data_IF_045111941283
#
_entry.id   IF_045111941283
#
_cell.length_a   1.000
_cell.length_b   1.000
_cell.length_c   1.000
_cell.angle_alpha   90.00
_cell.angle_beta   90.00
_cell.angle_gamma   90.00
#
_symmetry.space_group_name_H-M   'P 1'
#
loop_
_entity.id
_entity.type
_entity.pdbx_description
1 polymer ?
#
# COMPACT_ATOMS: atom_id res chain seq x y z
N UNK A 1 -2.97 -14.10 24.45
CA UNK A 1 -2.95 -15.31 24.27
C UNK A 1 -3.41 -15.79 22.82
N UNK A 2 -3.08 -16.68 22.00
CA UNK A 2 -3.45 -17.15 20.69
C UNK A 2 -3.51 -18.35 20.35
N UNK A 3 -3.30 -19.32 21.29
CA UNK A 3 -2.82 -20.20 21.28
C UNK A 3 -4.11 -21.73 20.60
N UNK A 4 -5.41 -20.90 20.61
CA UNK A 4 -6.72 -21.71 20.28
C UNK A 4 -6.62 -21.71 19.03
N UNK A 5 -6.55 -21.08 18.01
CA UNK A 5 -6.01 -20.87 16.59
C UNK A 5 -5.02 -21.64 15.83
N UNK A 6 -4.34 -22.71 16.25
CA UNK A 6 -3.15 -23.06 16.07
C UNK A 6 -3.09 -24.45 15.89
N UNK A 7 -3.82 -25.46 16.92
CA UNK A 7 -3.53 -26.81 17.16
C UNK A 7 -4.40 -27.52 16.30
N UNK A 8 -5.15 -27.61 15.43
CA UNK A 8 -5.39 -28.40 14.02
C UNK A 8 -6.02 -28.09 12.97
N UNK A 9 -4.70 -27.12 11.96
CA UNK A 9 -5.01 -27.28 10.69
C UNK A 9 -2.92 -27.63 10.52
N UNK A 10 -2.95 -28.60 9.97
CA UNK A 10 -1.45 -28.51 9.60
C UNK A 10 -1.02 -28.24 8.07
N UNK A 11 -1.85 -27.27 7.47
CA UNK A 11 -1.24 -26.44 6.73
C UNK A 11 -1.27 -24.90 7.49
N UNK A 12 -1.35 -24.31 8.75
CA UNK A 12 -1.20 -23.62 9.66
C UNK A 12 -0.11 -22.68 9.80
N UNK A 13 0.66 -22.64 8.37
CA UNK A 13 1.95 -21.79 8.64
C UNK A 13 0.93 -20.31 8.48
N UNK A 14 0.93 -19.60 9.47
CA UNK A 14 0.48 -18.18 9.21
C UNK A 14 2.03 -17.21 8.79
N UNK A 15 1.58 -16.82 7.69
CA UNK A 15 2.46 -15.21 7.70
C UNK A 15 2.43 -14.40 8.56
N UNK A 16 3.23 -14.20 9.21
CA UNK A 16 3.88 -13.20 10.69
C UNK A 16 3.92 -11.57 9.86
N UNK A 17 3.33 -11.02 9.53
CA UNK A 17 3.39 -9.60 8.97
C UNK A 17 3.85 -9.04 10.43
N UNK A 18 5.44 -8.81 10.04
CA UNK A 18 6.26 -8.07 11.40
C UNK A 18 7.24 -7.46 11.04
N UNK A 19 6.91 -5.62 11.00
CA UNK A 19 7.46 -4.48 10.55
C UNK A 19 6.44 -3.98 9.49
N UNK A 20 7.02 -2.69 8.68
CA UNK A 20 6.19 -1.86 8.12
C UNK A 20 7.23 -1.55 6.71
N UNK A 21 6.88 -0.98 5.56
CA UNK A 21 7.46 -0.16 4.54
C UNK A 21 8.48 0.90 5.39
N UNK A 22 9.46 1.23 4.22
CA UNK A 22 10.29 2.26 4.87
C UNK A 22 9.63 3.50 3.73
N UNK A 23 8.25 3.90 4.58
CA UNK A 23 7.51 5.21 3.98
C UNK A 23 7.20 6.06 4.99
N UNK A 24 7.00 7.16 4.87
CA UNK A 24 6.41 8.09 5.92
C UNK A 24 5.57 7.24 6.29
N UNK A 25 4.56 7.64 7.35
CA UNK A 25 3.60 7.74 8.49
C UNK A 25 2.23 6.92 7.43
N UNK A 26 1.70 7.97 6.40
CA UNK A 26 1.25 7.58 5.82
C UNK A 26 1.39 6.05 4.67
N UNK A 27 0.38 4.97 4.98
CA UNK A 27 0.62 3.95 3.81
C UNK A 27 1.90 3.05 4.32
N UNK A 28 2.60 3.41 5.35
CA UNK A 28 3.57 2.50 5.88
C UNK A 28 3.28 0.72 5.93
N UNK A 29 1.60 0.40 7.20
CA UNK A 29 1.48 -0.29 7.02
C UNK A 29 0.41 -1.47 6.22
N UNK A 30 -0.18 -0.28 5.44
CA UNK A 30 -0.90 -1.21 4.24
C UNK A 30 0.12 -1.93 3.25
N UNK A 31 1.06 -0.84 2.48
CA UNK A 31 1.98 -1.22 1.48
C UNK A 31 2.60 -2.24 1.84
N UNK A 32 2.98 -2.75 2.82
CA UNK A 32 3.64 -3.86 3.61
C UNK A 32 2.56 -5.30 3.73
N UNK A 33 1.35 -5.07 4.31
CA UNK A 33 0.58 -5.65 4.39
C UNK A 33 0.12 -6.70 3.11
N UNK A 34 0.13 -5.74 2.04
CA UNK A 34 -0.16 -5.79 0.50
C UNK A 34 0.84 -7.07 0.29
N UNK A 35 2.02 -6.16 0.38
CA UNK A 35 3.12 -6.85 -0.30
C UNK A 35 3.23 -8.46 0.36
N UNK A 36 3.14 -9.25 1.42
CA UNK A 36 2.70 -10.13 2.13
C UNK A 36 1.67 -10.86 1.81
N UNK A 37 0.57 -10.22 1.74
CA UNK A 37 -0.96 -10.79 0.90
C UNK A 37 -0.34 -11.45 -0.06
N UNK A 38 0.40 -10.50 -1.07
CA UNK A 38 0.72 -11.35 -2.56
C UNK A 38 1.84 -12.44 -2.24
N UNK A 39 2.67 -12.12 -1.38
CA UNK A 39 3.63 -13.39 -1.00
C UNK A 39 3.31 -14.37 -0.42
N UNK A 40 2.48 -14.59 0.44
CA UNK A 40 2.07 -15.17 0.87
C UNK A 40 0.70 -16.27 0.95
N UNK A 41 -0.37 -15.05 0.72
CA UNK A 41 -1.90 -15.46 0.04
C UNK A 41 -2.31 -14.80 1.59
N UNK A 42 -3.54 -14.64 1.33
CA UNK A 42 -4.23 -13.39 1.89
C UNK A 42 -5.27 -14.40 3.23
N UNK A 43 -5.21 -15.82 3.00
CA UNK A 43 -5.75 -16.48 4.03
C UNK A 43 -4.46 -17.17 4.96
N UNK A 44 -3.15 -16.63 4.74
CA UNK A 44 -2.24 -16.76 6.02
C UNK A 44 -2.13 -15.75 6.63
N UNK A 45 -2.57 -14.29 6.27
CA UNK A 45 -2.08 -13.60 7.47
C UNK A 45 -2.60 -13.23 8.55
N UNK A 46 -1.37 -13.16 9.52
CA UNK A 46 -1.37 -12.83 10.59
C UNK A 46 -0.47 -11.64 10.94
N UNK A 47 -1.56 -10.62 11.31
CA UNK A 47 -1.16 -9.02 11.73
C UNK A 47 -0.56 -8.90 13.09
N UNK A 48 0.89 -8.68 13.17
CA UNK A 48 1.14 -8.06 14.51
C UNK A 48 1.77 -6.79 14.62
N UNK A 49 1.51 -6.54 15.65
CA UNK A 49 2.46 -4.86 15.91
C UNK A 49 3.70 -5.32 16.80
N UNK A 50 4.43 -4.38 16.26
CA UNK A 50 5.58 -4.05 17.39
C UNK A 50 5.85 -2.59 17.75
N UNK A 51 6.21 -2.63 19.28
CA UNK A 51 5.94 -1.01 19.75
C UNK A 51 7.11 -0.60 19.24
N UNK A 52 8.33 -0.88 18.60
CA UNK A 52 9.35 -0.17 17.88
C UNK A 52 8.66 0.73 16.68
N UNK A 53 7.29 0.36 16.06
CA UNK A 53 7.02 1.41 15.61
C UNK A 53 6.16 2.86 16.15
N UNK A 54 5.74 2.23 17.46
CA UNK A 54 4.68 3.50 18.94
C UNK A 54 6.20 3.79 19.43
N UNK A 55 7.23 4.67 18.69
CA UNK A 55 8.38 5.48 19.61
C UNK A 55 7.99 6.55 19.75
N UNK A 56 8.08 7.18 20.73
CA UNK A 56 8.22 8.91 21.28
C UNK A 56 7.16 9.59 21.45
N UNK A 57 6.04 8.95 20.90
CA UNK A 57 4.59 10.41 21.92
C UNK A 57 3.69 9.38 22.41
N UNK A 58 3.29 10.44 23.49
CA UNK A 58 2.47 9.58 24.83
C UNK A 58 1.26 9.05 23.87
N UNK A 59 0.74 8.44 24.65
CA UNK A 59 -0.58 7.41 24.75
C UNK A 59 -1.85 8.38 24.15
N UNK A 60 -1.87 10.14 23.98
CA UNK A 60 -2.68 10.74 23.59
C UNK A 60 -2.44 10.70 22.27
N UNK A 61 -1.45 10.39 21.36
CA UNK A 61 -1.30 10.19 20.18
C UNK A 61 -1.54 8.52 19.49
N UNK A 62 -2.82 8.41 19.80
CA UNK A 62 -3.35 6.79 19.32
C UNK A 62 -3.15 6.59 18.02
N UNK A 63 -3.18 7.27 17.14
CA UNK A 63 -3.33 6.71 15.90
C UNK A 63 -1.83 5.85 15.23
N UNK A 64 -0.69 5.80 16.06
CA UNK A 64 0.51 5.42 16.51
C UNK A 64 0.01 3.66 16.16
N UNK A 65 -0.59 3.64 17.20
CA UNK A 65 -1.27 2.28 17.72
C UNK A 65 -2.12 1.94 16.47
N UNK A 66 -3.49 2.45 16.13
CA UNK A 66 -4.39 2.33 15.19
C UNK A 66 -4.07 2.41 14.05
N UNK A 67 -3.04 2.90 13.64
CA UNK A 67 -2.79 2.69 12.49
C UNK A 67 -2.08 2.06 11.55
N UNK A 68 -1.26 1.20 12.49
CA UNK A 68 -0.56 0.12 12.21
C UNK A 68 -1.30 -1.16 12.34
N UNK A 69 -1.75 -1.01 13.40
CA UNK A 69 -2.88 -2.37 13.51
C UNK A 69 -3.84 -2.24 12.42
N UNK A 70 -4.77 -1.69 12.85
CA UNK A 70 -5.98 -1.80 11.63
C UNK A 70 -5.99 -1.67 10.32
N UNK A 71 -5.11 -0.98 9.89
CA UNK A 71 -4.76 -1.32 8.12
C UNK A 71 -4.56 -2.42 7.75
N UNK A 72 -3.66 -3.66 8.90
CA UNK A 72 -3.45 -4.83 8.69
C UNK A 72 -4.93 -5.72 8.53
N UNK A 73 -5.71 -5.66 9.51
CA UNK A 73 -6.93 -5.77 9.55
C UNK A 73 -7.83 -5.60 7.96
N UNK A 74 -7.69 -4.41 7.72
CA UNK A 74 -8.33 -3.80 6.88
C UNK A 74 -7.78 -4.24 5.74
N UNK A 75 -7.04 -5.34 5.51
CA UNK A 75 -6.55 -5.92 3.98
C UNK A 75 -6.32 -7.32 4.54
N UNK A 76 -7.00 -7.80 5.46
CA UNK A 76 -7.58 -9.75 5.54
C UNK A 76 -6.74 -9.90 6.15
N UNK A 77 -5.56 -9.32 7.22
CA UNK A 77 -5.09 -10.44 8.40
C UNK A 77 -6.07 -10.93 9.13
N UNK A 78 -6.28 -12.26 9.60
CA UNK A 78 -7.20 -13.19 9.69
C UNK A 78 -6.92 -13.11 11.46
N UNK A 79 -5.37 -13.05 12.22
CA UNK A 79 -5.32 -13.29 13.30
C UNK A 79 -4.59 -11.73 13.33
N UNK A 80 -4.62 -11.40 14.63
CA UNK A 80 -4.07 -9.94 15.47
C UNK A 80 -3.61 -10.52 16.82
N UNK A 81 -1.79 -10.04 16.69
CA UNK A 81 -1.19 -10.26 17.62
C UNK A 81 -0.38 -8.82 18.42
N UNK A 82 0.09 -8.71 19.64
CA UNK A 82 0.73 -7.48 20.07
C UNK A 82 2.01 -8.17 20.89
N UNK A 83 3.34 -7.66 20.16
CA UNK A 83 4.79 -7.99 20.84
C UNK A 83 5.10 -6.87 21.14
N UNK A 84 5.16 -6.03 22.80
CA UNK A 84 4.93 -7.39 23.63
C UNK A 84 3.99 -6.34 24.95
N UNK A 85 3.67 -7.19 25.25
CA UNK A 85 2.44 -7.45 26.94
C UNK A 85 2.89 -5.94 27.73
N UNK A 86 4.45 -6.02 28.25
CA UNK A 86 4.65 -5.42 28.85
C UNK A 86 4.51 -3.83 28.79
N UNK A 87 4.74 -3.21 27.60
CA UNK A 87 4.69 -2.44 26.77
C UNK A 87 3.13 -1.47 27.18
N UNK A 88 1.76 -2.29 27.21
CA UNK A 88 1.08 -2.25 27.13
C UNK A 88 0.74 -1.42 28.64
N UNK A 89 0.81 -2.52 29.77
CA UNK A 89 0.89 -1.85 31.09
C UNK A 89 1.97 -0.27 31.36
N UNK A 90 3.21 -1.05 31.09
CA UNK A 90 4.61 0.35 31.38
C UNK A 90 4.39 1.48 31.10
N UNK A 91 3.61 1.89 29.80
CA UNK A 91 4.07 2.77 28.96
C UNK A 91 2.48 3.63 29.31
N UNK A 92 1.52 3.17 29.92
CA UNK A 92 0.11 3.70 30.11
C UNK A 92 -0.79 3.25 28.46
N UNK A 93 -0.53 2.25 27.82
CA UNK A 93 -1.33 2.32 26.36
C UNK A 93 -1.89 1.34 26.69
N UNK A 94 -2.62 0.51 27.58
CA UNK A 94 -3.84 -0.13 28.10
C UNK A 94 -5.21 0.72 27.32
N UNK A 95 -5.62 1.37 27.68
CA UNK A 95 -6.69 1.79 27.05
C UNK A 95 -6.85 2.08 25.94
N UNK A 96 -5.40 2.76 25.12
CA UNK A 96 -5.30 2.46 23.72
C UNK A 96 -5.34 1.16 22.78
N UNK A 97 -5.45 0.17 23.63
CA UNK A 97 -5.05 -1.48 22.90
C UNK A 97 -6.30 -2.10 23.60
N UNK A 98 -7.34 -1.64 24.63
CA UNK A 98 -8.75 -2.14 24.54
C UNK A 98 -9.62 -1.31 23.33
N UNK A 99 -9.23 -0.02 22.95
CA UNK A 99 -9.98 0.58 22.25
C UNK A 99 -9.95 -0.27 20.87
N UNK A 100 -8.71 -0.32 20.06
CA UNK A 100 -8.21 -0.66 19.16
C UNK A 100 -8.57 -2.27 18.90
N UNK A 101 -9.03 -3.02 19.83
CA UNK A 101 -9.39 -4.25 20.09
C UNK A 101 -11.21 -4.19 19.37
N UNK A 102 -11.55 -2.98 20.01
CA UNK A 102 -13.33 -2.80 20.21
C UNK A 102 -13.30 -2.46 18.42
N UNK A 103 -12.35 -1.48 17.89
CA UNK A 103 -12.47 -1.33 16.57
C UNK A 103 -12.13 -2.39 16.05
N UNK A 104 -11.22 -3.33 15.73
CA UNK A 104 -11.22 -4.25 15.34
C UNK A 104 -12.45 -5.55 15.24
N UNK A 105 -13.31 -5.74 17.13
CA UNK A 105 -14.61 -6.22 16.56
C UNK A 105 -15.95 -5.37 16.08
N UNK A 106 -16.15 -4.04 15.54
CA UNK A 106 -16.34 -3.75 14.78
C UNK A 106 -16.45 -4.00 13.08
N UNK A 107 -15.20 -4.05 12.65
CA UNK A 107 -15.12 -4.25 11.64
C UNK A 107 -15.30 -5.25 10.98
N UNK A 108 -14.95 -6.51 12.69
CA UNK A 108 -16.11 -8.20 12.01
C UNK A 108 -17.53 -7.95 12.41
N UNK A 109 -17.93 -7.50 12.90
CA UNK A 109 -19.34 -7.32 12.95
C UNK A 109 -19.58 -6.35 11.36
N UNK A 110 -19.33 -5.88 11.19
CA UNK A 110 -19.01 -5.34 9.67
C UNK A 110 -18.71 -6.16 8.40
N UNK A 111 -18.26 -6.99 8.98
CA UNK A 111 -17.94 -8.56 7.54
C UNK A 111 -16.76 -8.23 6.71
N UNK A 112 -15.76 -7.43 7.73
CA UNK A 112 -14.45 -7.03 7.08
C UNK A 112 -13.70 -8.64 6.61
N UNK A 113 -14.14 -9.52 7.37
CA UNK A 113 -13.17 -11.31 7.17
C UNK A 113 -13.78 -11.54 5.31
N UNK A 114 -14.82 -11.04 4.40
CA UNK A 114 -15.92 -11.39 3.52
C UNK A 114 -15.46 -10.11 2.74
N UNK A 115 -15.20 -8.70 3.51
CA UNK A 115 -14.85 -8.32 1.67
C UNK A 115 -13.43 -8.00 1.53
N UNK A 116 -13.32 -6.97 0.02
CA UNK A 116 -12.09 -7.53 -0.70
C UNK A 116 -11.59 -5.82 -1.13
N UNK A 117 -10.37 -5.97 -1.24
CA UNK A 117 -9.49 -4.33 -1.88
C UNK A 117 -10.23 -4.17 -3.45
N UNK A 118 -10.95 -3.33 -3.46
CA UNK A 118 -11.30 -3.18 -5.30
C UNK A 118 -10.84 -3.43 -6.45
N UNK A 119 -11.15 -4.18 -7.66
CA UNK A 119 -10.27 -4.25 -8.38
C UNK A 119 -9.83 -3.61 -9.16
N UNK A 120 -9.48 -2.42 -9.04
CA UNK A 120 -8.98 -0.93 -9.44
C UNK A 120 -7.71 -1.20 -10.05
N UNK A 121 -6.57 -1.33 -9.24
CA UNK A 121 -5.26 -1.13 -9.31
C UNK A 121 -4.64 -2.16 -9.19
N UNK A 122 -3.65 -2.89 -9.99
CA UNK A 122 -2.26 -4.33 -9.80
C UNK A 122 -1.17 -3.43 -9.75
N UNK A 123 -0.35 -3.55 -8.88
CA UNK A 123 0.97 -2.82 -8.30
C UNK A 123 1.67 -4.41 -9.12
N UNK A 124 2.72 -4.20 -9.60
CA UNK A 124 3.39 -5.81 -10.49
C UNK A 124 4.76 -5.73 -10.30
N UNK A 125 5.09 -6.09 -9.07
CA UNK A 125 6.26 -6.42 -8.91
C UNK A 125 7.64 -7.75 -9.00
N UNK A 126 8.73 -7.41 -9.13
CA UNK A 126 9.50 -8.38 -9.66
C UNK A 126 10.52 -8.48 -8.38
N UNK A 127 10.61 -9.27 -7.78
CA UNK A 127 11.69 -9.72 -6.67
C UNK A 127 13.20 -10.08 -7.16
N UNK A 128 12.92 -11.20 -8.53
CA UNK A 128 13.82 -11.19 -9.62
C UNK A 128 14.69 -10.17 -10.09
N UNK A 129 13.93 -9.09 -10.16
CA UNK A 129 14.46 -7.67 -11.23
C UNK A 129 15.22 -7.21 -10.13
N UNK A 130 14.55 -6.57 -9.08
CA UNK A 130 15.58 -6.23 -7.62
C UNK A 130 16.86 -7.44 -7.31
N UNK A 131 17.37 -8.40 -7.58
CA UNK A 131 17.87 -9.54 -7.17
C UNK A 131 18.73 -9.40 -8.41
N UNK A 132 18.33 -9.44 -9.35
CA UNK A 132 19.71 -9.35 -10.92
C UNK A 132 20.22 -8.05 -11.04
N UNK A 133 19.14 -6.88 -10.65
CA UNK A 133 19.47 -5.49 -10.91
C UNK A 133 20.92 -5.41 -10.04
N UNK A 134 20.74 -5.77 -8.82
CA UNK A 134 21.47 -5.48 -7.20
C UNK A 134 22.49 -6.36 -7.66
N UNK A 135 22.38 -7.77 -8.16
CA UNK A 135 23.85 -9.07 -8.45
C UNK A 135 24.54 -8.19 -9.41
N UNK A 136 23.87 -7.79 -10.22
CA UNK A 136 24.52 -7.13 -11.71
C UNK A 136 25.74 -5.85 -10.98
N UNK A 137 25.47 -4.60 -10.53
CA UNK A 137 25.73 -3.51 -9.75
C UNK A 137 26.82 -3.69 -8.93
N UNK A 138 26.56 -4.37 -7.88
CA UNK A 138 27.65 -5.29 -6.87
C UNK A 138 28.55 -6.01 -7.55
N UNK A 139 28.55 -6.86 -8.87
CA UNK A 139 29.25 -7.63 -9.18
C UNK A 139 30.28 -6.86 -10.06
N UNK A 140 30.19 -5.36 -10.58
CA UNK A 140 30.66 -3.97 -10.92
C UNK A 140 31.69 -3.22 -9.73
N UNK A 141 31.46 -3.72 -8.74
CA UNK A 141 32.28 -3.02 -7.56
C UNK A 141 33.26 -3.48 -7.49
N UNK A 142 34.41 -2.40 -7.36
CA UNK A 142 36.21 -3.38 -6.77
C UNK A 142 35.91 -3.99 -5.96
N UNK A 143 37.07 -5.19 -5.09
CA UNK A 143 37.32 -5.46 -4.29
C UNK A 143 37.45 -4.91 -2.65
N UNK A 144 37.71 -3.89 -2.86
CA UNK A 144 37.69 -3.01 -1.87
C UNK A 144 36.66 -2.45 -1.13
N UNK A 145 34.91 -2.90 -1.66
CA UNK A 145 34.08 -2.35 -1.27
C UNK A 145 33.26 -2.63 -0.56
N UNK A 146 33.70 -2.51 0.78
CA UNK A 146 33.01 -2.90 1.79
C UNK A 146 31.87 -2.48 2.45
N UNK A 147 30.80 -2.50 2.77
CA UNK A 147 29.71 -1.55 3.39
C UNK A 147 28.42 -1.71 2.98
N UNK A 148 27.54 -1.50 3.63
CA UNK A 148 25.91 -1.39 3.55
C UNK A 148 25.79 0.06 3.30
N UNK A 149 25.15 0.18 1.87
CA UNK A 149 24.41 1.41 1.75
C UNK A 149 23.13 1.14 2.14
N UNK A 150 22.76 2.50 2.95
CA UNK A 150 21.16 2.02 3.66
C UNK A 150 20.45 2.82 1.94
N UNK A 151 19.23 2.30 2.25
CA UNK A 151 18.43 2.87 0.88
C UNK A 151 17.78 4.38 0.40
N UNK A 152 18.13 4.76 2.00
CA UNK A 152 17.62 6.40 2.02
C UNK A 152 19.04 7.27 1.62
N UNK A 153 19.78 7.01 1.36
CA UNK A 153 20.82 8.11 0.81
C UNK A 153 21.39 8.67 -0.31
N UNK A 154 20.84 8.07 -1.60
CA UNK A 154 20.65 8.71 -2.73
C UNK A 154 20.48 10.18 -3.32
N UNK A 155 19.26 10.51 -2.35
CA UNK A 155 18.34 11.53 -2.73
C UNK A 155 18.62 12.51 -1.30
N UNK A 156 19.17 12.23 0.07
CA UNK A 156 19.50 12.65 1.44
C UNK A 156 20.68 13.50 1.06
N UNK A 157 20.07 14.59 1.67
CA UNK A 157 21.43 16.19 1.61
C UNK A 157 22.72 15.92 1.27
N UNK A 158 23.62 16.22 1.24
CA UNK A 158 24.71 16.86 1.21
C UNK A 158 26.00 16.08 1.90
N UNK A 159 24.90 16.75 3.48
CA UNK A 159 25.90 15.94 4.64
C UNK A 159 25.43 14.10 4.89
N UNK A 160 24.23 13.97 4.89
CA UNK A 160 24.16 12.32 5.19
C UNK A 160 24.80 11.39 3.86
N UNK A 161 24.67 11.81 2.84
CA UNK A 161 25.90 11.12 1.61
C UNK A 161 27.30 11.34 1.81
N UNK A 162 27.64 12.59 2.74
CA UNK A 162 29.01 12.32 3.33
C UNK A 162 29.35 11.61 4.86
N UNK A 163 27.90 11.06 5.07
CA UNK A 163 28.04 10.15 6.55
C UNK A 163 28.63 8.46 5.85
N UNK A 164 27.98 8.16 4.60
CA UNK A 164 28.21 7.08 4.23
C UNK A 164 29.36 6.66 3.22
N UNK A 165 29.95 7.69 3.30
CA UNK A 165 32.08 7.92 2.55
C UNK A 165 32.56 6.94 3.74
N UNK A 166 32.64 6.68 4.60
CA UNK A 166 33.53 6.12 5.60
C UNK A 166 34.08 4.32 4.90
N UNK A 167 32.76 3.83 3.92
CA UNK A 167 32.88 2.53 3.75
C UNK A 167 33.34 2.53 2.17
N UNK A 168 33.02 2.88 1.53
CA UNK A 168 32.81 2.78 -0.11
C UNK A 168 34.51 2.90 -0.30
N UNK A 169 34.62 2.24 -0.97
CA UNK A 169 36.71 2.56 -1.73
C UNK A 169 36.56 3.24 -2.80
N UNK A 170 35.14 3.61 -3.73
CA UNK A 170 35.43 4.68 -4.65
C UNK A 170 34.33 5.17 -4.39
N UNK A 171 34.45 6.36 -5.38
CA UNK A 171 33.09 6.94 -5.99
C UNK A 171 31.74 6.59 -6.49
N UNK A 172 32.60 5.78 -7.61
CA UNK A 172 32.17 5.04 -8.70
C UNK A 172 31.73 3.99 -7.63
N UNK A 173 32.05 3.09 -6.73
CA UNK A 173 31.75 2.09 -5.94
C UNK A 173 30.06 2.36 -5.05
N UNK A 174 30.34 3.91 -4.50
CA UNK A 174 28.95 4.53 -3.92
C UNK A 174 27.97 4.52 -4.68
N UNK A 175 27.94 5.22 -6.09
CA UNK A 175 26.99 5.50 -6.78
C UNK A 175 26.52 3.89 -7.15
N UNK A 176 27.16 2.94 -7.54
CA UNK A 176 26.93 1.40 -8.10
C UNK A 176 26.21 0.95 -6.79
N UNK A 177 26.57 0.92 -5.67
CA UNK A 177 25.84 0.50 -4.52
C UNK A 177 24.39 0.74 -4.57
N UNK A 178 24.41 2.10 -4.37
CA UNK A 178 23.07 3.19 -3.93
C UNK A 178 21.95 2.85 -5.43
N UNK A 179 22.94 2.65 -6.28
CA UNK A 179 21.59 2.24 -7.36
C UNK A 179 21.28 0.47 -7.80
N UNK A 180 21.75 -0.32 -7.05
CA UNK A 180 22.07 -1.34 -6.75
C UNK A 180 20.83 -1.71 -5.86
N UNK A 181 20.03 -0.60 -5.52
CA UNK A 181 18.70 -0.55 -4.79
C UNK A 181 17.60 -0.07 -5.42
N UNK A 182 17.69 0.22 -7.12
CA UNK A 182 16.68 1.28 -7.82
C UNK A 182 15.50 0.60 -7.73
N UNK A 183 15.65 -0.86 -7.64
CA UNK A 183 14.43 -2.00 -7.85
C UNK A 183 13.36 -1.43 -6.23
N UNK A 184 14.14 -1.68 -5.59
CA UNK A 184 13.36 -1.22 -4.12
C UNK A 184 12.82 0.40 -3.93
N UNK A 185 13.95 0.66 -4.95
CA UNK A 185 13.57 2.60 -5.24
C UNK A 185 11.90 2.91 -5.51
N UNK A 186 12.24 2.60 -6.68
CA UNK A 186 10.87 2.49 -7.68
C UNK A 186 9.51 1.99 -6.76
N UNK A 187 9.75 0.83 -6.31
CA UNK A 187 8.39 0.43 -5.59
C UNK A 187 8.08 0.83 -4.76
N UNK A 188 8.88 1.28 -3.84
CA UNK A 188 8.83 2.20 -2.92
C UNK A 188 8.34 3.89 -2.99
N UNK A 189 8.58 4.71 -4.00
CA UNK A 189 8.18 5.31 -4.50
C UNK A 189 7.02 5.44 -5.21
N UNK A 190 6.44 4.39 -6.03
CA UNK A 190 5.05 3.97 -6.48
C UNK A 190 4.12 3.79 -5.14
N UNK A 191 4.41 2.87 -4.14
CA UNK A 191 3.56 2.43 -2.86
C UNK A 191 3.40 3.97 -1.90
N UNK A 192 4.27 4.06 -2.06
CA UNK A 192 4.02 6.14 -1.74
C UNK A 192 2.96 6.85 -2.40
N UNK A 193 2.90 6.54 -3.77
CA UNK A 193 1.99 7.69 -4.56
C UNK A 193 0.99 7.10 -4.17
N UNK A 194 0.73 5.75 -4.22
CA UNK A 194 -0.58 5.11 -4.37
C UNK A 194 -1.46 5.29 -3.17
N UNK A 195 -0.64 4.91 -1.69
CA UNK A 195 -1.14 5.31 -0.60
C UNK A 195 -1.50 6.91 -0.13
N UNK A 196 -0.54 7.36 -0.38
CA UNK A 196 -1.00 8.97 -0.32
C UNK A 196 -2.04 9.71 -0.88
N UNK A 197 -2.33 9.06 -2.06
CA UNK A 197 -3.34 9.88 -3.03
C UNK A 197 -4.77 8.47 -2.70
N UNK A 198 -4.78 7.55 -2.03
CA UNK A 198 -6.11 6.96 -1.31
C UNK A 198 -6.31 5.43 -2.64
N UNK A 199 -5.30 5.27 -3.36
CA UNK A 199 -6.00 4.38 -4.73
C UNK A 199 -5.97 3.33 -4.27
N UNK A 200 -7.27 2.80 -4.16
CA UNK A 200 -7.11 0.97 -3.70
C UNK A 200 -6.15 0.23 -5.23
N UNK A 201 -5.40 -0.28 -4.23
CA UNK A 201 -4.39 -1.87 -4.95
C UNK A 201 -4.19 -2.66 -4.44
N UNK A 202 -4.25 -3.72 -5.43
CA UNK A 202 -3.66 -4.89 -4.90
C UNK A 202 -1.88 -5.22 -5.32
N UNK A 203 -1.22 -5.89 -4.75
CA UNK A 203 0.20 -6.46 -5.19
C UNK A 203 0.11 -7.86 -6.05
N UNK A 204 1.24 -8.01 -6.83
CA UNK A 204 1.36 -9.17 -7.84
C UNK A 204 2.98 -9.33 -7.84
N UNK A 205 3.28 -10.60 -7.65
CA UNK A 205 4.61 -10.71 -7.98
C UNK A 205 4.68 -11.68 -8.98
N UNK A 206 5.75 -10.97 -10.41
CA UNK A 206 6.04 -11.71 -11.49
C UNK A 206 6.21 -12.63 -11.58
N UNK A 207 6.56 -13.16 -10.17
CA UNK A 207 7.66 -14.34 -10.19
C UNK A 207 6.50 -14.82 -9.73
N UNK A 208 5.68 -15.06 -8.64
CA UNK A 208 4.03 -15.96 -8.77
C UNK A 208 3.24 -15.83 -9.98
N UNK A 209 3.11 -17.10 -10.36
CA UNK A 209 2.57 -17.39 -11.30
C UNK A 209 1.03 -17.03 -11.38
N UNK A 210 0.34 -17.51 -9.49
CA UNK A 210 -0.91 -17.50 -9.26
C UNK A 210 -1.41 -16.49 -8.92
N UNK A 211 -0.23 -15.32 -8.63
CA UNK A 211 -0.74 -13.95 -8.43
C UNK A 211 -0.89 -13.07 -10.10
N UNK A 212 -0.82 -14.11 -11.19
CA UNK A 212 -0.97 -13.34 -12.67
C UNK A 212 -2.50 -13.88 -12.89
N UNK A 213 -2.98 -14.37 -12.35
CA UNK A 213 -4.41 -14.71 -12.31
C UNK A 213 -5.35 -14.16 -12.96
N UNK A 214 -6.14 -14.16 -13.84
CA UNK A 214 -7.44 -12.93 -13.79
C UNK A 214 -6.94 -11.45 -13.96
N UNK A 215 -5.67 -10.93 -14.38
CA UNK A 215 -5.28 -9.79 -14.30
C UNK A 215 -6.30 -8.59 -15.38
N UNK A 216 -6.97 -9.08 -16.18
CA UNK A 216 -7.57 -8.24 -16.96
C UNK A 216 -8.49 -7.52 -15.63
N UNK A 217 -9.41 -8.08 -14.88
CA UNK A 217 -9.85 -7.53 -13.86
C UNK A 217 -9.93 -6.85 -13.03
N UNK A 218 -8.79 -5.75 -13.33
CA UNK A 218 -7.87 -4.34 -13.06
C UNK A 218 -8.47 -3.76 -14.09
N UNK A 219 -8.26 -2.51 -13.67
CA UNK A 219 -8.15 -1.24 -14.53
C UNK A 219 -6.88 -1.07 -15.23
N UNK A 220 -6.20 -0.88 -14.35
CA UNK A 220 -4.83 -0.46 -14.36
C UNK A 220 -3.99 -1.42 -13.84
N UNK A 221 -2.67 -1.91 -14.44
CA UNK A 221 -1.26 -2.69 -13.97
C UNK A 221 -0.32 -1.33 -13.98
N UNK A 222 0.22 -1.59 -12.91
CA UNK A 222 1.96 -0.52 -13.06
C UNK A 222 2.91 -1.71 -12.42
N UNK A 223 4.16 -1.29 -13.61
CA UNK A 223 5.17 -1.89 -13.47
C UNK A 223 5.89 -0.89 -12.78
N UNK A 224 6.47 -0.65 -12.04
CA UNK A 224 7.69 0.60 -11.37
C UNK A 224 8.80 0.02 -11.77
N UNK A 225 9.43 -0.98 -11.70
CA UNK A 225 10.72 -1.79 -12.04
C UNK A 225 10.62 -2.96 -12.40
N UNK A 226 10.62 -3.28 -13.71
CA UNK A 226 10.56 -4.56 -14.66
C UNK A 226 12.06 -5.11 -14.94
N UNK A 227 13.01 -5.38 -14.87
CA UNK A 227 14.29 -6.36 -15.22
C UNK A 227 14.33 -7.16 -15.77
N UNK A 228 13.68 -7.97 -14.85
CA UNK A 228 13.50 -9.16 -15.33
C UNK A 228 12.07 -9.34 -15.48
N UNK A 229 11.97 -10.79 -16.28
CA UNK A 229 10.61 -10.62 -16.19
C UNK A 229 10.62 -12.30 -17.67
N UNK A 230 9.54 -13.71 -16.99
CA UNK A 230 9.46 -14.72 -17.76
C UNK A 230 8.55 -14.19 -18.65
N UNK A 231 8.94 -14.99 -19.96
CA UNK A 231 7.82 -15.13 -21.27
C UNK A 231 6.14 -15.51 -20.74
N UNK A 232 5.93 -16.55 -19.97
CA UNK A 232 5.11 -16.62 -19.34
C UNK A 232 4.01 -15.34 -18.16
N UNK A 233 4.70 -14.78 -17.46
CA UNK A 233 4.59 -13.70 -17.00
C UNK A 233 3.94 -12.55 -18.13
N UNK A 234 5.00 -12.58 -19.08
CA UNK A 234 4.30 -11.37 -20.13
C UNK A 234 3.36 -12.01 -20.87
N UNK A 235 2.81 -13.39 -21.16
CA UNK A 235 1.64 -13.90 -21.59
C UNK A 235 0.70 -13.40 -20.97
N UNK A 236 0.64 -13.26 -19.59
CA UNK A 236 -0.28 -12.82 -18.99
C UNK A 236 -0.36 -11.21 -18.71
N UNK A 237 0.00 -10.67 -19.08
CA UNK A 237 0.00 -9.24 -18.84
C UNK A 237 -0.20 -8.76 -20.28
N UNK A 238 0.09 -9.47 -21.75
CA UNK A 238 -0.73 -9.22 -22.75
C UNK A 238 -1.94 -9.61 -22.63
N UNK A 239 -2.32 -10.84 -22.44
CA UNK A 239 -3.76 -11.30 -22.41
C UNK A 239 -4.86 -10.06 -21.42
N UNK A 240 -4.58 -9.47 -20.45
CA UNK A 240 -4.57 -8.31 -19.83
C UNK A 240 -5.25 -7.25 -20.81
N UNK A 241 -3.83 -6.66 -21.07
CA UNK A 241 -3.73 -5.48 -22.29
C UNK A 241 -4.61 -5.60 -23.23
N UNK A 242 -4.56 -6.80 -23.86
CA UNK A 242 -5.47 -6.98 -25.41
C UNK A 242 -7.04 -6.80 -24.73
N UNK A 243 -7.14 -7.38 -23.39
CA UNK A 243 -8.59 -7.65 -22.88
C UNK A 243 -8.67 -5.92 -22.47
N UNK A 244 -8.47 -5.14 -22.79
CA UNK A 244 -8.21 -3.25 -22.61
C UNK A 244 -7.99 -3.08 -20.87
N UNK A 245 -7.57 -3.96 -20.28
CA UNK A 245 -6.45 -3.05 -18.93
C UNK A 245 -5.02 -2.15 -19.11
N UNK A 246 -5.53 -1.50 -18.70
CA UNK A 246 -4.43 -0.22 -19.14
C UNK A 246 -3.07 -0.50 -18.03
N UNK A 247 -1.56 -0.30 -18.70
CA UNK A 247 -0.67 -1.00 -18.58
C UNK A 247 0.51 0.27 -18.19
N UNK A 248 0.95 0.61 -17.27
CA UNK A 248 2.14 1.35 -17.15
C UNK A 248 3.69 0.97 -16.85
N UNK A 249 4.10 1.17 -17.68
CA UNK A 249 5.69 0.34 -17.50
C UNK A 249 7.31 1.55 -17.23
N UNK A 250 7.81 1.45 -16.13
CA UNK A 250 8.73 3.00 -15.62
C UNK A 250 10.14 1.97 -16.20
N UNK A 251 10.66 2.84 -16.72
CA UNK A 251 11.92 2.50 -17.14
C UNK A 251 12.60 1.15 -17.85
N UNK A 252 12.63 -0.17 -17.06
CA UNK A 252 13.29 -1.23 -17.65
C UNK A 252 11.89 -1.89 -18.55
N UNK A 253 12.34 -2.68 -19.59
CA UNK A 253 11.53 -3.30 -20.30
C UNK A 253 12.06 -4.73 -20.27
N UNK A 254 11.95 -5.35 -19.50
CA UNK A 254 12.75 -6.74 -18.78
C UNK A 254 13.57 -7.22 -20.08
N UNK A 255 14.81 -6.55 -19.86
CA UNK A 255 16.02 -6.94 -20.72
C UNK A 255 16.98 -8.79 -20.50
N UNK A 256 16.36 -9.14 -19.31
CA UNK A 256 16.82 -10.44 -18.10
C UNK A 256 15.12 -11.36 -18.40
N UNK A 257 15.81 -12.73 -18.45
CA UNK A 257 14.53 -13.80 -17.45
C UNK A 257 14.67 -13.68 -16.46
N UNK A 258 13.87 -14.71 -15.94
CA UNK A 258 13.44 -15.10 -14.35
C UNK A 258 15.06 -15.68 -13.58
N UNK A 259 15.98 -16.16 -14.49
CA UNK A 259 17.32 -16.52 -13.73
C UNK A 259 18.75 -15.30 -14.44
N UNK A 260 18.07 -14.21 -14.97
CA UNK A 260 18.98 -13.38 -15.02
C UNK A 260 19.46 -13.49 -16.66
N UNK A 261 19.62 -14.30 -17.42
CA UNK A 261 19.85 -14.25 -18.83
C UNK A 261 19.39 -13.45 -19.86
N UNK A 262 20.08 -12.95 -20.62
CA UNK A 262 19.56 -11.46 -21.66
C UNK A 262 18.67 -12.21 -22.31
N UNK A 263 17.49 -11.87 -22.85
CA UNK A 263 16.96 -11.68 -24.12
C UNK A 263 17.59 -11.45 -25.15
N UNK A 264 17.57 -11.73 -26.69
CA UNK A 264 17.85 -10.87 -27.73
C UNK A 264 17.02 -9.70 -27.46
N UNK A 265 15.91 -9.31 -27.36
CA UNK A 265 15.57 -8.03 -27.34
C UNK A 265 14.76 -8.44 -25.83
N UNK A 266 14.64 -6.91 -25.29
CA UNK A 266 13.79 -7.00 -24.08
C UNK A 266 12.58 -6.96 -24.12
N UNK A 267 11.78 -7.77 -22.89
CA UNK A 267 10.39 -8.83 -24.09
C UNK A 267 9.29 -7.39 -23.59
N UNK A 268 8.80 -6.47 -22.51
CA UNK A 268 8.26 -5.58 -22.91
C UNK A 268 8.51 -4.67 -24.10
N UNK A 269 9.70 -4.51 -24.80
CA UNK A 269 8.99 -3.93 -26.20
C UNK A 269 7.88 -4.27 -27.29
N UNK A 270 7.83 -5.44 -26.81
CA UNK A 270 6.48 -5.74 -27.86
C UNK A 270 5.68 -4.97 -27.44
N UNK A 271 5.13 -4.87 -26.49
CA UNK A 271 4.33 -4.15 -25.96
C UNK A 271 4.01 -2.17 -26.05
N UNK A 272 5.24 -2.15 -26.53
CA UNK A 272 5.39 -0.41 -26.97
C UNK A 272 4.43 -0.27 -28.50
N UNK A 273 3.18 0.88 -28.12
CA UNK A 273 3.05 1.55 -29.56
C UNK A 273 0.94 0.72 -29.60
N UNK A 274 1.02 -0.21 -28.08
CA UNK A 274 -0.12 -0.36 -27.74
C UNK A 274 -0.86 0.86 -26.75
N UNK A 275 -2.22 0.87 -27.65
CA UNK A 275 -2.86 2.43 -26.83
C UNK A 275 -3.54 2.38 -25.88
N UNK A 276 -3.14 0.84 -24.96
CA UNK A 276 -3.15 0.75 -23.25
C UNK A 276 -2.17 0.01 -22.81
N UNK A 277 -0.90 0.99 -23.21
CA UNK A 277 0.47 0.75 -22.82
C UNK A 277 1.19 2.31 -22.58
N UNK A 278 1.19 2.57 -21.62
CA UNK A 278 2.04 4.00 -21.48
C UNK A 278 3.84 3.50 -20.96
N UNK A 279 4.77 3.86 -21.34
CA UNK A 279 5.74 3.54 -21.32
C UNK A 279 6.65 5.09 -20.68
N UNK A 280 6.58 4.65 -19.50
CA UNK A 280 7.70 6.37 -18.60
C UNK A 280 8.97 6.02 -18.70
N UNK A 281 10.16 6.66 -19.38
CA UNK A 281 11.02 6.42 -19.33
C UNK A 281 12.10 7.21 -18.41
N UNK A 282 11.38 7.49 -16.98
CA UNK A 282 12.04 7.51 -15.72
C UNK A 282 12.20 6.36 -14.81
N UNK A 283 13.41 7.26 -14.42
CA UNK A 283 13.77 6.24 -12.95
C UNK A 283 13.10 6.65 -12.04
N UNK A 284 12.18 5.71 -11.31
CA UNK A 284 11.22 6.01 -10.42
C UNK A 284 11.98 6.32 -9.38
N UNK A 285 13.41 5.45 -9.34
CA UNK A 285 14.18 5.83 -7.73
C UNK A 285 15.05 6.90 -7.92
N UNK A 286 15.20 7.73 -9.32
CA UNK A 286 15.39 8.86 -9.18
C UNK A 286 14.87 10.08 -8.75
N UNK A 287 13.23 9.98 -9.79
CA UNK A 287 12.58 11.01 -9.74
C UNK A 287 11.20 10.85 -8.81
N UNK A 288 11.19 9.93 -7.54
CA UNK A 288 10.20 9.84 -6.91
C UNK A 288 9.87 10.65 -5.51
N UNK A 289 10.68 11.19 -5.48
CA UNK A 289 10.63 12.29 -4.39
C UNK A 289 10.15 14.29 -4.91
N UNK A 290 10.27 13.77 -6.66
CA UNK A 290 10.14 15.03 -7.31
C UNK A 290 8.84 15.48 -6.77
N UNK A 291 8.05 16.47 -6.77
CA UNK A 291 6.77 17.37 -6.28
C UNK A 291 6.13 16.97 -7.47
N UNK A 292 6.76 17.45 -8.45
CA UNK A 292 6.23 17.76 -9.82
C UNK A 292 5.80 16.57 -10.61
N UNK A 293 6.93 15.54 -10.78
CA UNK A 293 6.89 14.21 -11.19
C UNK A 293 5.83 13.57 -10.57
N UNK A 294 5.82 13.09 -9.32
CA UNK A 294 4.93 12.85 -8.40
C UNK A 294 3.23 13.28 -9.07
N UNK A 295 3.25 14.40 -9.30
CA UNK A 295 2.11 14.90 -9.72
C UNK A 295 1.88 14.72 -11.25
N UNK A 296 2.39 14.77 -12.01
CA UNK A 296 2.54 14.60 -13.50
C UNK A 296 2.18 12.61 -13.36
N UNK A 297 2.44 11.64 -13.00
CA UNK A 297 2.12 10.52 -12.34
C UNK A 297 0.85 10.09 -11.86
N UNK A 298 0.17 11.00 -10.69
CA UNK A 298 -0.85 10.94 -10.39
C UNK A 298 -2.21 11.42 -11.04
N UNK A 299 -1.56 12.47 -12.12
CA UNK A 299 -2.56 12.69 -12.77
C UNK A 299 -2.81 11.83 -14.01
N UNK A 300 -1.82 11.23 -13.88
CA UNK A 300 -1.69 10.21 -15.61
C UNK A 300 -2.85 9.12 -14.39
N UNK A 301 -2.28 8.34 -13.65
CA UNK A 301 -3.11 7.58 -12.59
C UNK A 301 -4.80 7.53 -12.91
N UNK A 302 -4.92 9.18 -12.17
CA UNK A 302 -6.61 9.33 -12.20
C UNK A 302 -6.93 9.59 -13.22
N UNK A 303 -6.68 9.74 -14.53
CA UNK A 303 -7.16 10.02 -15.77
C UNK A 303 -7.72 8.58 -16.64
N UNK A 304 -6.71 7.61 -16.07
CA UNK A 304 -6.79 6.16 -16.11
C UNK A 304 -7.88 5.53 -15.18
N UNK A 305 -7.92 6.11 -14.05
CA UNK A 305 -8.66 5.53 -12.74
C UNK A 305 -10.40 6.12 -12.60
N UNK A 306 -10.29 7.71 -13.12
CA UNK A 306 -11.37 8.07 -13.43
C UNK A 306 -13.16 7.50 -13.66
N UNK A 307 -12.96 6.55 -14.61
CA UNK A 307 -14.30 5.77 -14.85
C UNK A 307 -14.33 4.33 -13.62
N UNK A 308 -13.45 4.37 -12.49
CA UNK A 308 -13.52 3.47 -11.74
C UNK A 308 -14.65 4.19 -10.80
N UNK A 309 -15.15 5.44 -10.81
CA UNK A 309 -15.59 6.08 -9.78
C UNK A 309 -14.80 6.34 -8.55
N UNK A 310 -13.90 5.55 -8.20
CA UNK A 310 -12.56 5.76 -6.69
C UNK A 310 -11.86 6.83 -7.05
N UNK A 311 -12.19 7.76 -5.92
CA UNK A 311 -10.90 9.20 -5.95
C UNK A 311 -10.61 9.36 -4.51
N UNK A 312 -9.73 9.57 -3.94
CA UNK A 312 -9.46 9.86 -3.02
C UNK A 312 -8.62 11.24 -2.84
N UNK A 313 -8.85 12.39 -2.08
CA UNK A 313 -8.08 14.40 -1.83
C UNK A 313 -8.26 14.08 -0.14
N UNK A 314 -6.38 13.94 0.05
CA UNK A 314 -6.68 14.11 1.40
C UNK A 314 -6.80 15.69 1.22
N UNK A 315 -6.62 16.88 0.43
CA UNK A 315 -6.35 18.24 0.61
C UNK A 315 -4.92 18.59 0.86
N UNK A 316 -4.30 18.11 1.03
CA UNK A 316 -2.75 18.09 1.47
C UNK A 316 -1.92 17.84 2.74
N UNK A 317 -3.24 16.88 3.46
CA UNK A 317 -2.89 16.78 4.94
C UNK A 317 -2.31 15.28 4.64
N UNK A 318 -1.75 14.76 6.03
CA UNK A 318 -1.29 13.50 5.66
C UNK A 318 -2.66 12.28 6.33
N UNK A 319 -3.15 12.10 5.36
CA UNK A 319 -3.80 11.10 5.45
C UNK A 319 -4.10 10.05 5.17
N UNK A 320 -4.51 8.91 5.51
CA UNK A 320 -4.51 7.74 4.73
C UNK A 320 -5.69 6.83 4.43
N UNK A 321 -6.18 6.39 3.56
CA UNK A 321 -7.35 5.93 3.17
C UNK A 321 -7.17 4.59 2.77
N UNK A 322 -8.08 3.37 3.44
CA UNK A 322 -8.18 2.00 2.94
C UNK A 322 -9.70 1.82 2.57
N UNK A 323 -9.83 1.40 1.49
CA UNK A 323 -11.32 1.36 1.35
C UNK A 323 -11.31 -0.47 0.41
N UNK A 324 -12.49 -1.09 1.21
CA UNK A 324 -12.82 -2.46 1.15
C UNK A 324 -14.11 -2.77 0.70
N UNK A 325 -14.52 -3.33 -0.50
CA UNK A 325 -15.45 -3.37 -1.15
C UNK A 325 -16.16 -4.85 0.02
N UNK A 326 -17.66 -4.59 0.76
CA UNK A 326 -18.20 -5.51 0.96
C UNK A 326 -19.17 -6.77 -0.08
N UNK A 327 -19.12 -7.88 0.68
CA UNK A 327 -19.28 -8.73 -0.48
C UNK A 327 -20.80 -8.42 -1.58
N UNK A 328 -21.11 -8.95 -2.16
CA UNK A 328 -21.88 -8.76 -3.54
C UNK A 328 -22.17 -7.69 -4.22
N UNK A 329 -20.82 -6.42 -3.53
CA UNK A 329 -20.73 -5.09 -4.02
C UNK A 329 -22.04 -4.45 -3.04
N UNK A 330 -22.44 -5.03 -1.89
CA UNK A 330 -23.82 -4.49 -0.95
C UNK A 330 -22.81 -3.07 -0.21
N UNK A 331 -21.64 -2.71 -0.51
CA UNK A 331 -21.46 -1.57 0.34
C UNK A 331 -19.61 -1.43 0.33
N UNK A 332 -19.53 -0.53 1.06
CA UNK A 332 -17.62 -0.47 1.28
C UNK A 332 -17.73 -0.14 2.55
N UNK A 333 -16.08 -0.54 3.12
CA UNK A 333 -15.72 -0.42 4.70
C UNK A 333 -14.29 0.57 4.24
N UNK A 334 -14.53 1.82 5.19
CA UNK A 334 -13.70 2.62 4.85
C UNK A 334 -13.12 3.28 6.20
N UNK A 335 -11.15 3.20 6.03
CA UNK A 335 -10.78 3.84 6.81
C UNK A 335 -9.82 4.83 6.48
N UNK A 336 -9.61 5.56 8.03
CA UNK A 336 -9.30 6.53 7.36
C UNK A 336 -8.43 7.16 8.94
N UNK A 337 -7.24 7.41 8.36
CA UNK A 337 -5.95 8.13 9.62
C UNK A 337 -5.57 9.11 9.11
N UNK A 338 -5.43 10.40 10.47
CA UNK A 338 -4.90 11.47 10.05
C UNK A 338 -3.67 11.60 10.97
N UNK A 339 -2.92 11.38 10.34
CA UNK A 339 -1.10 11.36 10.64
C UNK A 339 -1.11 13.16 10.96
N UNK A 340 -1.65 13.87 10.78
CA UNK A 340 -1.18 15.26 11.67
C UNK A 340 -0.68 15.19 13.05
N UNK A 341 0.15 15.71 13.46
CA UNK A 341 0.69 16.53 14.39
C UNK A 341 0.33 17.76 15.22
N UNK A 342 -0.23 18.60 14.28
CA UNK A 342 -0.71 19.55 14.05
C UNK A 342 -2.18 19.83 15.13
N UNK A 343 -1.83 20.15 16.26
CA UNK A 343 -3.41 20.49 17.19
C UNK A 343 -3.88 21.32 16.83
N UNK A 344 -4.99 20.95 17.12
CA UNK A 344 -6.53 22.12 16.40
C UNK A 344 -6.81 21.75 14.89
N UNK A 345 -5.73 21.48 13.71
CA UNK A 345 -5.79 21.07 12.79
C UNK A 345 -6.98 20.26 11.95
N UNK A 346 -8.37 20.94 11.84
CA UNK A 346 -9.30 19.70 11.63
C UNK A 346 -8.95 19.28 9.74
N UNK A 347 -8.49 18.40 9.82
CA UNK A 347 -9.09 17.64 8.21
C UNK A 347 -10.26 17.53 7.32
N UNK A 348 -10.26 17.43 6.43
CA UNK A 348 -11.33 16.77 5.45
C UNK A 348 -11.24 16.31 4.16
N UNK A 349 -10.61 15.31 4.39
CA UNK A 349 -10.60 14.58 2.80
C UNK A 349 -11.86 14.45 2.06
N UNK A 350 -11.80 14.48 1.06
CA UNK A 350 -12.80 14.58 0.03
C UNK A 350 -12.89 12.39 -0.77
N UNK A 351 -13.61 11.73 -0.32
CA UNK A 351 -13.93 10.41 -0.90
C UNK A 351 -14.80 10.52 -1.71
N UNK A 352 -14.62 9.43 -3.50
CA UNK A 352 -15.36 9.34 -4.04
C UNK A 352 -15.51 7.61 -3.85
N UNK A 353 -16.71 7.17 -4.17
CA UNK A 353 -16.89 6.18 -4.58
C UNK A 353 -18.29 5.27 -5.55
N UNK A 354 -17.97 4.08 -6.26
CA UNK A 354 -18.74 4.00 -7.23
C UNK A 354 -20.21 3.52 -6.98
N UNK A 355 -20.87 4.49 -5.84
CA UNK A 355 -22.20 3.97 -5.89
C UNK A 355 -23.30 3.73 -6.71
N UNK A 356 -23.65 2.91 -6.94
CA UNK A 356 -25.35 2.43 -8.03
C UNK A 356 -26.08 3.78 -7.56
N UNK A 357 -27.15 4.03 -8.56
CA UNK A 357 -28.38 4.70 -7.55
C UNK A 357 -29.35 3.69 -7.40
N UNK A 358 -28.97 3.61 -5.53
CA UNK A 358 -29.56 2.81 -4.53
C UNK A 358 -29.33 3.92 -3.43
N UNK A 359 -30.39 3.37 -2.37
CA UNK A 359 -30.70 3.80 -1.13
C UNK A 359 -29.60 3.04 0.00
N UNK A 360 -28.74 3.97 0.67
CA UNK A 360 -27.63 3.72 1.59
C UNK A 360 -28.17 4.13 2.48
N UNK A 361 -27.14 3.25 3.99
CA UNK A 361 -27.06 3.60 5.28
C UNK A 361 -25.36 3.11 5.35
N UNK A 362 -25.28 4.51 6.30
CA UNK A 362 -23.79 4.62 6.46
C UNK A 362 -23.69 5.09 8.21
N UNK A 363 -22.42 4.18 9.09
CA UNK A 363 -22.29 4.20 9.97
C UNK A 363 -20.66 4.47 10.09
N UNK A 364 -20.23 5.43 11.42
CA UNK A 364 -19.14 5.72 11.37
C UNK A 364 -18.69 5.51 13.14
N UNK A 365 -17.57 5.14 13.16
CA UNK A 365 -17.20 5.08 14.51
C UNK A 365 -15.73 5.70 14.28
N UNK A 366 -15.54 6.61 15.27
CA UNK A 366 -14.02 7.84 15.65
C UNK A 366 -13.40 7.41 17.14
N UNK A 367 -12.20 6.86 16.52
CA UNK A 367 -11.02 7.02 17.94
C UNK A 367 -11.08 8.24 19.09
N UNK A 368 -11.49 9.05 18.97
CA UNK A 368 -11.94 10.19 19.63
C UNK A 368 -12.82 10.29 20.21
N UNK A 369 -13.78 10.03 19.60
CA UNK A 369 -15.03 10.18 20.35
C UNK A 369 -15.80 9.14 20.99
N UNK A 370 -14.95 7.81 20.71
CA UNK A 370 -14.92 6.30 20.91
C UNK A 370 -16.65 5.98 20.95
N UNK A 371 -17.41 5.99 19.92
CA UNK A 371 -19.19 5.81 19.66
C UNK A 371 -19.38 6.17 18.30
N UNK A 372 -19.43 4.74 17.94
CA UNK A 372 -20.26 4.11 16.93
C UNK A 372 -21.93 5.17 16.75
N UNK A 373 -21.70 6.12 15.58
CA UNK A 373 -22.70 7.34 15.30
C UNK A 373 -23.56 6.66 13.61
N UNK A 374 -24.64 6.63 13.52
CA UNK A 374 -25.06 6.94 12.10
C UNK A 374 -24.40 8.25 11.72
N UNK A 375 -23.73 7.98 10.46
CA UNK A 375 -22.84 9.01 10.06
C UNK A 375 -23.56 10.01 9.57
N UNK A 376 -23.50 11.30 9.40
CA UNK A 376 -23.52 12.29 8.68
C UNK A 376 -23.45 13.02 8.41
N UNK A 377 -23.77 12.59 6.57
CA UNK A 377 -23.06 13.86 5.47
C UNK A 377 -24.17 14.83 5.34
N UNK A 378 -23.58 16.07 5.31
CA UNK A 378 -24.28 17.24 5.19
C UNK A 378 -25.72 17.42 5.96
N UNK A 379 -25.71 17.06 7.05
CA UNK A 379 -27.23 17.26 7.71
C UNK A 379 -28.32 16.44 7.80
N UNK A 380 -27.78 15.56 7.07
CA UNK A 380 -29.22 13.80 6.43
C UNK A 380 -28.30 13.18 7.22
N UNK A 381 -28.93 12.27 8.42
CA UNK A 381 -28.32 11.46 9.29
C UNK A 381 -29.05 10.12 8.62
N UNK A 382 -28.18 9.28 7.94
CA UNK A 382 -27.90 7.41 8.10
C UNK A 382 -28.86 7.06 7.02
N UNK A 383 -29.13 8.05 5.86
CA UNK A 383 -29.82 7.78 5.32
C UNK A 383 -29.55 8.36 3.61
N UNK A 384 -28.99 7.70 2.77
CA UNK A 384 -28.28 8.78 1.49
C UNK A 384 -28.60 8.09 -0.08
N UNK A 385 -28.65 8.88 -0.92
CA UNK A 385 -28.98 7.74 -2.29
C UNK A 385 -27.28 7.98 -2.50
N UNK A 386 -27.12 6.87 -3.63
CA UNK A 386 -26.16 6.81 -4.63
C UNK A 386 -25.38 7.93 -4.52
N UNK A 387 -25.84 8.57 -5.26
CA UNK A 387 -25.83 10.02 -5.99
C UNK A 387 -25.20 11.03 -5.40
N UNK A 388 -25.22 11.36 -3.99
CA UNK A 388 -25.03 11.73 -2.98
C UNK A 388 -23.80 11.12 -2.20
N UNK A 389 -23.50 10.07 -2.57
CA UNK A 389 -22.51 9.79 -1.96
C UNK A 389 -21.01 9.41 -2.92
N UNK A 390 -21.42 9.70 -3.92
CA UNK A 390 -20.40 9.61 -5.25
C UNK A 390 -19.33 10.59 -4.75
N UNK A 391 -19.08 11.90 -3.91
CA UNK A 391 -18.32 12.63 -3.64
C UNK A 391 -18.86 13.11 -2.14
N UNK A 392 -18.12 12.83 -0.64
CA UNK A 392 -18.38 13.24 0.29
C UNK A 392 -17.20 13.40 1.00
N UNK A 393 -17.32 14.41 1.85
CA UNK A 393 -16.25 14.59 3.23
C UNK A 393 -16.57 14.40 4.67
N UNK A 394 -15.00 14.01 4.69
CA UNK A 394 -14.89 13.68 6.44
C UNK A 394 -14.25 14.40 7.21
N UNK A 395 -14.72 15.38 8.58
CA UNK A 395 -14.58 15.67 9.71
C UNK A 395 -12.89 14.45 10.14
N UNK A 396 -11.90 15.17 10.26
CA UNK A 396 -11.07 14.21 10.91
C UNK A 396 -9.94 15.14 11.97
N UNK A 397 -10.06 14.78 12.98
CA UNK A 397 -8.88 15.58 14.08
C UNK A 397 -7.86 15.15 14.21
N UNK A 398 -6.99 15.84 14.72
CA UNK A 398 -5.05 14.93 14.31
C UNK A 398 -5.41 14.06 15.37
N UNK A 399 -4.56 13.03 14.55
CA UNK A 399 -4.47 11.80 15.36
C UNK A 399 -5.64 11.00 15.29
N UNK A 400 -6.74 11.18 14.69
CA UNK A 400 -8.05 10.52 14.84
C UNK A 400 -7.85 9.29 13.78
N UNK A 401 -8.01 7.90 14.18
CA UNK A 401 -8.78 6.95 12.88
C UNK A 401 -10.21 6.96 13.78
N UNK A 402 -10.69 6.83 11.53
CA UNK A 402 -12.57 6.83 11.18
C UNK A 402 -12.46 5.82 10.98
N UNK A 403 -13.45 4.84 11.33
CA UNK A 403 -14.47 3.65 10.38
C UNK A 403 -15.21 4.14 9.71
N UNK A 404 -15.46 4.14 8.73
CA UNK A 404 -17.04 3.98 8.00
C UNK A 404 -17.32 2.70 6.98
N UNK A 405 -18.82 2.34 7.59
CA UNK A 405 -19.41 1.23 6.79
C UNK A 405 -20.75 2.00 6.30
N UNK A 406 -20.40 1.76 4.78
CA UNK A 406 -21.47 2.80 4.35
C UNK A 406 -22.37 1.05 2.92
N UNK A 407 -23.81 1.10 3.31
CA UNK A 407 -23.93 -0.37 2.73
C UNK A 407 -25.19 -0.19 2.30
N UNK A 408 -25.48 -0.52 1.23
CA UNK A 408 -27.26 -0.83 0.98
C UNK A 408 -28.34 -0.90 2.03
N UNK A 409 -29.47 -0.16 2.01
CA UNK A 409 -30.77 0.30 3.12
C UNK A 409 -31.41 -1.61 2.23
N UNK A 410 -31.88 -2.02 3.22
CA UNK A 410 -32.64 -3.26 3.07
C UNK A 410 -34.35 -2.84 2.90
#
# INVERSE_FOLDING_TARGET
MCLDIMEKDPNSDLAQMYGNAVLLPVGRASAYTRRIAAAAGRDKLLGSIQWLGVYNTKPDYSIQLFGYALPQIMLGAKAYENYRINYMYDKGWWPNAIECHKMIRILEQWGIRESDTPDTTCLLLSRASEDWWRTKLEGMCGEQAGGDVSFNLLYAGDDINKAATKTAGSERDRVLKMDALRGVGAKLAMESMLCENGIPYKVAFTDRMDNLENLKRFKLLVMPFSYSLSKDALKKITEAVDAGTKLIVFEQLAPVDEFGNPYQEPLLKQLLGNKNVVYVKDNLAAVGNSDIKRAEYVKMMDGILAPSGYSFNANGAPVECIVSCLPKQEGFLVYLGNWSTKKDELVKPVISLPFEDAKYKAEAYSAVTKTLNDLDLAGNPGAFDGKSLKSFSVDLAPGEVKLLRIYKAK
#
